data_IF_809038305255
#
_entry.id   IF_809038305255
#
_cell.length_a   1.000
_cell.length_b   1.000
_cell.length_c   1.000
_cell.angle_alpha   90.00
_cell.angle_beta   90.00
_cell.angle_gamma   90.00
#
_symmetry.space_group_name_H-M   'P 1'
#
loop_
_entity.id
_entity.type
_entity.pdbx_description
1 polymer ?
#
# COMPACT_ATOMS: atom_id res chain seq x y z
N UNK A 1 -9.57 -19.36 -11.78
CA UNK A 1 -8.76 -17.91 -12.12
C UNK A 1 -7.71 -18.15 -10.71
N UNK A 2 -7.01 -17.62 -10.02
CA UNK A 2 -6.20 -17.91 -9.13
C UNK A 2 -6.41 -16.95 -8.24
N UNK A 3 -6.63 -17.65 -6.67
CA UNK A 3 -7.35 -17.04 -5.01
C UNK A 3 -6.59 -15.92 -5.38
N UNK A 4 -5.11 -15.93 -5.46
CA UNK A 4 -4.47 -14.69 -4.53
C UNK A 4 -4.30 -13.58 -5.95
N UNK A 5 -4.24 -12.37 -5.13
CA UNK A 5 -3.51 -11.43 -5.59
C UNK A 5 -2.29 -11.06 -5.80
N UNK A 6 -1.78 -11.38 -4.86
CA UNK A 6 -0.16 -11.40 -5.11
C UNK A 6 0.55 -12.90 -4.71
N UNK A 7 1.93 -12.83 -5.56
CA UNK A 7 2.22 -14.31 -5.68
C UNK A 7 3.87 -13.60 -5.61
N UNK A 8 4.84 -14.63 -4.81
CA UNK A 8 5.85 -13.91 -4.53
C UNK A 8 6.67 -15.00 -4.45
N UNK A 9 7.82 -15.39 -5.44
CA UNK A 9 8.71 -16.98 -4.88
C UNK A 9 10.08 -16.38 -4.97
N UNK A 10 10.92 -16.66 -3.90
CA UNK A 10 12.18 -16.79 -3.83
C UNK A 10 12.81 -14.90 -4.11
N UNK A 11 12.19 -14.04 -4.21
CA UNK A 11 12.40 -12.88 -4.17
C UNK A 11 13.53 -12.25 -3.10
N UNK A 12 14.81 -11.34 -4.29
CA UNK A 12 15.64 -11.01 -3.46
C UNK A 12 15.68 -9.43 -3.96
N UNK A 13 16.49 -8.82 -3.09
CA UNK A 13 16.94 -7.27 -3.26
C UNK A 13 18.07 -7.37 -2.58
N UNK A 14 19.18 -6.85 -3.83
CA UNK A 14 20.40 -6.65 -3.34
C UNK A 14 20.77 -4.89 -3.72
N UNK A 15 21.28 -4.19 -2.97
CA UNK A 15 21.39 -2.56 -3.33
C UNK A 15 23.01 -2.94 -3.29
N UNK A 16 23.70 -2.17 -4.24
CA UNK A 16 25.00 -2.02 -4.83
C UNK A 16 25.37 -1.13 -4.09
N UNK A 17 26.47 -0.51 -3.51
CA UNK A 17 27.14 0.75 -3.67
C UNK A 17 28.69 0.18 -4.09
N UNK A 18 29.83 0.98 -4.11
CA UNK A 18 31.14 1.11 -4.69
C UNK A 18 31.78 0.10 -3.48
N UNK A 19 31.20 0.33 -2.58
CA UNK A 19 32.00 -0.98 -1.09
C UNK A 19 31.24 -1.97 -0.80
N UNK A 20 30.10 -1.45 -0.92
CA UNK A 20 29.28 -2.22 0.06
C UNK A 20 28.00 -3.00 -0.74
N UNK A 21 28.04 -4.49 -0.58
CA UNK A 21 26.24 -5.28 -0.96
C UNK A 21 25.18 -5.53 0.72
N UNK A 22 24.15 -4.63 0.12
CA UNK A 22 23.19 -4.93 1.33
C UNK A 22 22.32 -5.70 0.61
N UNK A 23 21.90 -6.63 1.27
CA UNK A 23 21.26 -7.77 0.98
C UNK A 23 19.43 -7.29 2.09
N UNK A 24 18.87 -6.59 1.17
CA UNK A 24 17.42 -6.36 1.91
C UNK A 24 16.42 -6.64 2.02
N UNK A 25 16.62 -7.88 0.81
CA UNK A 25 15.56 -8.94 0.96
C UNK A 25 16.27 -10.59 0.24
N UNK A 26 15.79 -11.48 1.22
CA UNK A 26 16.87 -12.75 1.42
C UNK A 26 15.76 -14.04 0.79
N UNK A 27 15.63 -13.98 -0.45
CA UNK A 27 14.64 -15.02 -0.99
C UNK A 27 13.15 -15.58 0.15
N UNK A 28 12.45 -14.38 -0.36
CA UNK A 28 10.96 -14.00 0.15
C UNK A 28 9.55 -14.58 -0.50
N UNK A 29 9.20 -15.67 0.23
CA UNK A 29 7.53 -16.05 -0.35
C UNK A 29 7.01 -15.58 0.44
N UNK A 30 6.27 -14.94 -0.57
CA UNK A 30 4.72 -14.37 -0.23
C UNK A 30 3.22 -14.75 -0.54
N UNK A 31 2.47 -14.92 -0.37
CA UNK A 31 1.34 -15.11 -0.91
C UNK A 31 -0.15 -14.02 -0.71
N UNK A 32 -1.16 -13.22 -0.95
CA UNK A 32 -1.84 -12.49 -0.54
C UNK A 32 -2.97 -12.75 -1.15
N UNK A 33 -4.07 -13.84 -0.80
CA UNK A 33 -5.15 -13.23 -1.06
C UNK A 33 -6.59 -12.55 -1.28
N UNK A 34 -6.94 -12.75 -2.43
CA UNK A 34 -8.21 -11.59 -3.24
C UNK A 34 -8.88 -12.00 -1.51
N UNK A 35 -9.57 -10.06 -1.11
CA UNK A 35 -10.49 -9.81 -0.07
C UNK A 35 -9.37 -9.94 0.99
N UNK A 36 -8.42 -10.23 0.92
CA UNK A 36 -7.62 -10.79 2.35
C UNK A 36 -7.10 -9.20 2.90
N UNK A 37 -6.86 -9.43 4.26
CA UNK A 37 -6.36 -8.17 4.78
C UNK A 37 -5.35 -8.28 5.65
N UNK A 38 -4.18 -8.22 5.40
CA UNK A 38 -2.47 -8.45 5.69
C UNK A 38 -1.81 -7.49 6.44
N UNK A 39 -1.63 -7.72 7.49
CA UNK A 39 -0.36 -6.63 8.35
C UNK A 39 1.00 -7.13 8.09
N UNK A 40 2.26 -6.58 7.71
CA UNK A 40 3.62 -6.71 7.89
C UNK A 40 4.26 -5.97 8.62
N UNK A 41 4.67 -6.82 9.51
CA UNK A 41 5.26 -5.66 10.99
C UNK A 41 7.03 -6.62 11.21
N UNK A 42 7.50 -5.90 11.46
CA UNK A 42 9.16 -6.51 12.26
C UNK A 42 9.83 -5.30 12.72
N UNK A 43 11.21 -5.63 13.28
CA UNK A 43 11.96 -4.53 13.47
C UNK A 43 12.58 -3.65 12.47
N UNK A 44 12.64 -2.40 13.06
CA UNK A 44 13.49 -1.50 11.90
C UNK A 44 14.56 -1.75 11.19
N UNK A 45 14.63 -1.79 9.88
CA UNK A 45 15.58 -2.03 8.88
C UNK A 45 15.30 -3.43 8.18
N UNK A 46 14.19 -4.22 8.52
CA UNK A 46 14.38 -5.98 8.20
C UNK A 46 13.14 -5.96 7.14
N UNK A 47 13.36 -4.54 5.91
CA UNK A 47 13.56 -4.68 4.67
C UNK A 47 11.70 -4.78 4.26
N UNK A 48 10.70 -3.83 5.67
CA UNK A 48 9.37 -3.92 5.51
C UNK A 48 8.99 -3.20 3.95
N UNK A 49 9.65 -1.72 4.05
CA UNK A 49 9.84 -1.02 3.36
C UNK A 49 9.90 -1.21 1.51
N UNK A 50 11.18 -1.72 1.77
CA UNK A 50 11.75 -2.76 0.34
C UNK A 50 10.57 -3.41 -0.34
N UNK A 51 10.13 -4.40 0.49
CA UNK A 51 9.46 -5.50 -0.05
C UNK A 51 7.92 -4.69 -0.72
N UNK A 52 7.31 -3.38 0.51
CA UNK A 52 6.19 -2.93 -0.12
C UNK A 52 6.90 -1.56 -1.28
N UNK A 53 7.79 -1.73 -1.49
CA UNK A 53 8.22 -0.97 -3.05
C UNK A 53 8.24 -1.86 -3.83
N UNK A 54 8.80 -3.23 -3.87
CA UNK A 54 8.56 -4.01 -4.93
C UNK A 54 7.44 -4.46 -5.00
N UNK A 55 6.39 -4.76 -4.24
CA UNK A 55 4.90 -4.78 -4.01
C UNK A 55 3.88 -3.58 -4.91
N UNK A 56 4.60 -3.02 -4.72
CA UNK A 56 3.68 -1.63 -5.02
C UNK A 56 4.55 -0.97 -6.36
N UNK A 57 5.22 -1.96 -6.93
CA UNK A 57 5.91 -1.56 -8.17
C UNK A 57 6.20 -0.19 -8.30
N UNK A 58 7.21 -0.19 -6.98
CA UNK A 58 8.03 1.37 -7.04
C UNK A 58 9.68 1.17 -7.64
N UNK A 59 9.63 -0.17 -6.98
CA UNK A 59 10.94 -0.64 -7.08
C UNK A 59 11.06 -2.22 -8.00
N UNK A 60 12.19 -2.61 -8.57
CA UNK A 60 12.11 -4.25 -8.82
C UNK A 60 12.82 -5.13 -8.09
N UNK A 61 12.68 -6.05 -8.23
CA UNK A 61 13.80 -7.37 -7.57
C UNK A 61 14.85 -7.20 -7.60
N UNK A 62 15.97 -7.73 -7.50
CA UNK A 62 17.22 -8.51 -8.22
C UNK A 62 17.14 -9.79 -8.49
N UNK A 63 16.05 -10.74 -8.00
CA UNK A 63 15.91 -12.02 -8.62
C UNK A 63 14.67 -12.49 -8.26
N UNK A 64 14.11 -13.63 -8.51
CA UNK A 64 12.90 -14.21 -8.16
C UNK A 64 11.51 -13.71 -8.79
N UNK A 65 10.51 -14.27 -8.10
CA UNK A 65 9.20 -14.43 -9.54
C UNK A 65 8.58 -13.46 -8.79
N UNK A 66 7.59 -12.51 -9.30
CA UNK A 66 6.46 -11.85 -8.40
C UNK A 66 5.19 -11.63 -9.72
N UNK A 67 4.08 -11.75 -9.14
CA UNK A 67 2.68 -12.01 -9.79
C UNK A 67 1.81 -11.17 -9.13
N UNK A 68 1.23 -10.27 -10.01
CA UNK A 68 0.00 -9.87 -9.39
C UNK A 68 -0.91 -9.45 -10.23
N UNK A 69 -2.15 -10.11 -9.69
CA UNK A 69 -3.53 -10.34 -10.44
C UNK A 69 -2.94 -11.28 -11.57
N UNK A 70 -2.59 -12.14 -11.49
CA UNK A 70 -2.51 -13.23 -12.67
C UNK A 70 -1.17 -12.98 -13.94
N UNK A 71 -0.70 -11.34 -13.51
CA UNK A 71 0.20 -11.25 -14.40
C UNK A 71 1.69 -11.23 -13.95
N UNK A 72 2.66 -11.53 -14.65
CA UNK A 72 3.98 -11.37 -14.39
C UNK A 72 4.90 -10.37 -14.53
N UNK A 73 5.37 -9.75 -13.23
CA UNK A 73 5.24 -8.23 -13.34
C UNK A 73 6.97 -7.87 -12.21
N UNK A 74 7.65 -8.73 -11.88
CA UNK A 74 8.76 -8.97 -12.04
C UNK A 74 9.77 -7.98 -12.83
N UNK A 75 10.21 -8.45 -13.86
CA UNK A 75 10.79 -8.02 -15.18
C UNK A 75 9.95 -7.09 -16.16
N UNK A 76 9.00 -5.97 -15.08
CA UNK A 76 8.24 -5.08 -16.55
C UNK A 76 9.39 -3.75 -16.43
N UNK A 77 9.12 -3.10 -18.06
CA UNK A 77 9.92 -2.04 -17.98
C UNK A 77 8.91 -0.75 -17.40
N UNK A 78 10.04 0.39 -17.56
CA UNK A 78 9.42 1.38 -16.42
C UNK A 78 7.79 1.64 -17.06
N UNK A 79 7.56 1.65 -18.07
CA UNK A 79 6.48 2.07 -18.81
C UNK A 79 5.18 1.17 -18.58
N UNK A 80 5.44 0.28 -18.84
CA UNK A 80 4.84 -1.27 -18.39
C UNK A 80 4.18 -1.51 -17.28
N UNK A 81 5.54 -1.26 -15.80
CA UNK A 81 5.25 -1.16 -14.60
C UNK A 81 4.18 0.08 -13.90
N UNK A 82 4.50 1.24 -14.80
CA UNK A 82 4.00 2.35 -14.11
C UNK A 82 2.43 2.26 -14.40
N UNK A 83 1.97 1.85 -15.25
CA UNK A 83 1.05 1.22 -16.39
C UNK A 83 -0.17 0.45 -15.12
N UNK A 84 0.75 -0.73 -15.22
CA UNK A 84 -0.10 -2.03 -14.05
C UNK A 84 -0.48 -1.43 -12.81
N UNK A 85 0.78 -0.67 -11.96
CA UNK A 85 0.37 0.32 -11.11
C UNK A 85 -0.70 1.56 -10.69
N UNK A 86 -0.72 1.52 -11.94
CA UNK A 86 -2.02 2.83 -11.70
C UNK A 86 -3.24 2.05 -11.76
N UNK A 87 -2.94 0.75 -12.59
CA UNK A 87 -4.12 0.06 -12.82
C UNK A 87 -4.64 -1.26 -11.22
N UNK A 88 -3.68 -1.50 -10.43
CA UNK A 88 -4.22 -2.69 -9.82
C UNK A 88 -3.92 -1.93 -8.55
N UNK A 89 -3.27 -0.68 -7.93
CA UNK A 89 -2.16 -0.27 -7.07
C UNK A 89 -3.27 1.50 -6.49
N UNK A 90 -3.64 0.95 -5.15
CA UNK A 90 -3.93 2.19 -4.57
C UNK A 90 -2.71 2.25 -3.06
N UNK A 91 -2.11 3.40 -3.20
CA UNK A 91 -0.76 3.70 -2.21
C UNK A 91 -2.25 4.52 -1.03
N UNK A 92 -1.30 4.13 0.09
CA UNK A 92 -1.79 5.10 1.16
C UNK A 92 -0.87 5.48 2.31
N UNK A 93 0.04 6.80 2.01
CA UNK A 93 1.29 6.78 2.99
C UNK A 93 1.19 7.41 3.92
N UNK A 94 2.24 6.95 5.05
CA UNK A 94 1.83 7.61 6.18
C UNK A 94 2.37 9.43 5.78
N UNK A 95 2.65 10.28 5.52
CA UNK A 95 2.76 11.26 5.18
C UNK A 95 1.58 12.21 4.01
N UNK A 96 0.68 11.61 3.59
CA UNK A 96 -0.25 11.24 3.03
C UNK A 96 -0.06 11.93 1.38
N UNK A 97 1.14 12.20 1.44
CA UNK A 97 1.75 12.66 -0.11
C UNK A 97 1.14 13.43 -1.17
N UNK A 98 0.10 14.75 -0.71
CA UNK A 98 -0.90 15.27 -1.16
C UNK A 98 -0.37 16.62 -1.91
N UNK A 99 -0.92 16.97 -3.18
CA UNK A 99 -0.10 18.00 -3.88
C UNK A 99 -0.55 19.02 -3.04
N UNK A 100 -0.05 20.27 -2.66
CA UNK A 100 -0.38 21.39 -1.78
C UNK A 100 -1.37 22.38 -2.63
N UNK A 101 -0.91 22.31 -3.89
CA UNK A 101 -1.60 23.00 -5.04
C UNK A 101 -2.60 22.62 -5.63
N UNK A 102 -3.27 21.56 -5.66
CA UNK A 102 -4.25 21.08 -5.95
C UNK A 102 -5.36 20.96 -4.91
N UNK A 103 -6.50 21.01 -5.22
CA UNK A 103 -7.75 20.87 -4.41
C UNK A 103 -7.67 19.49 -4.22
N UNK A 104 -8.91 19.21 -3.38
CA UNK A 104 -8.82 17.69 -2.81
C UNK A 104 -9.64 16.68 -3.96
N UNK A 105 -10.48 17.53 -4.58
CA UNK A 105 -11.10 16.76 -5.93
C UNK A 105 -10.09 16.47 -7.05
N UNK A 106 -8.82 17.08 -7.22
CA UNK A 106 -7.81 17.22 -8.07
C UNK A 106 -6.77 16.28 -8.24
N UNK A 107 -6.86 16.12 -6.47
CA UNK A 107 -5.73 14.63 -5.78
C UNK A 107 -6.46 13.55 -5.83
N UNK A 108 -7.58 13.97 -5.98
CA UNK A 108 -8.32 12.23 -6.27
C UNK A 108 -8.17 12.23 -7.55
N UNK A 109 -8.48 12.93 -8.00
CA UNK A 109 -8.59 13.07 -10.01
C UNK A 109 -7.10 12.75 -10.24
N UNK A 110 -5.81 12.51 -9.66
CA UNK A 110 -4.38 12.85 -10.20
C UNK A 110 -4.32 11.03 -10.99
N UNK A 111 -4.89 10.29 -10.28
CA UNK A 111 -4.01 9.00 -10.77
C UNK A 111 -5.00 8.71 -11.81
N UNK A 112 -6.38 9.01 -12.47
CA UNK A 112 -7.25 8.34 -13.43
C UNK A 112 -7.31 9.47 -14.35
N UNK A 113 -6.62 10.54 -14.37
CA UNK A 113 -5.73 11.48 -16.05
C UNK A 113 -4.83 10.60 -16.29
N UNK A 114 -3.96 9.73 -15.79
CA UNK A 114 -2.99 8.87 -16.64
C UNK A 114 -3.82 7.80 -17.26
N UNK A 115 -5.08 7.62 -17.26
CA UNK A 115 -5.77 6.03 -17.41
C UNK A 115 -6.40 7.03 -19.27
N UNK A 116 -5.65 6.09 -19.92
CA UNK A 116 -5.78 6.59 -21.60
C UNK A 116 -7.46 5.56 -21.98
N UNK A 117 -8.32 7.44 -22.47
CA UNK A 117 -9.52 6.74 -23.19
C UNK A 117 -10.46 6.88 -21.91
N UNK A 118 -10.73 7.48 -21.00
CA UNK A 118 -11.48 7.56 -19.52
C UNK A 118 -11.86 9.02 -19.62
N UNK A 119 -13.16 8.98 -20.30
CA UNK A 119 -13.85 10.27 -20.50
C UNK A 119 -13.93 11.20 -18.67
N UNK A 120 -13.65 12.86 -19.00
CA UNK A 120 -13.84 14.01 -17.81
C UNK A 120 -15.21 13.22 -16.77
N UNK A 121 -16.16 13.24 -17.59
CA UNK A 121 -17.16 12.88 -16.71
C UNK A 121 -16.88 11.80 -16.20
N UNK A 122 -16.61 10.65 -16.63
CA UNK A 122 -16.25 9.76 -15.72
C UNK A 122 -15.38 9.41 -14.60
N UNK A 123 -14.60 10.33 -14.99
CA UNK A 123 -13.38 10.93 -13.71
C UNK A 123 -13.80 11.46 -12.99
N UNK A 124 -14.77 12.64 -12.89
CA UNK A 124 -15.47 13.35 -11.58
C UNK A 124 -16.47 12.18 -11.33
N UNK A 125 -17.13 11.75 -11.54
CA UNK A 125 -17.94 10.69 -10.93
C UNK A 125 -17.43 9.74 -10.11
N UNK A 126 -15.95 9.10 -10.44
CA UNK A 126 -15.56 8.14 -9.80
C UNK A 126 -14.62 9.15 -8.39
N UNK A 127 -14.16 10.37 -8.66
CA UNK A 127 -13.68 11.46 -7.70
C UNK A 127 -14.80 11.56 -6.75
N UNK A 128 -15.83 11.77 -7.24
CA UNK A 128 -16.90 12.05 -5.99
C UNK A 128 -17.45 10.87 -5.16
N UNK A 129 -17.31 9.69 -6.06
CA UNK A 129 -18.22 8.44 -5.58
C UNK A 129 -16.89 8.37 -4.11
N UNK A 130 -15.19 8.11 -4.65
CA UNK A 130 -14.50 7.76 -3.87
C UNK A 130 -14.50 8.99 -2.45
N UNK A 131 -14.90 9.90 -2.42
CA UNK A 131 -15.04 10.77 -1.52
C UNK A 131 -16.06 11.07 -0.90
N UNK A 132 -17.43 10.59 -1.37
CA UNK A 132 -18.52 10.12 -0.60
C UNK A 132 -18.18 9.11 0.17
N UNK A 133 -17.29 7.66 -0.33
CA UNK A 133 -16.79 6.78 0.69
C UNK A 133 -16.24 7.11 1.93
N UNK A 134 -15.45 8.27 2.11
CA UNK A 134 -14.48 8.53 3.25
C UNK A 134 -14.76 9.61 3.80
N UNK A 135 -16.19 10.29 3.24
CA UNK A 135 -17.14 11.24 3.98
C UNK A 135 -15.93 12.28 3.70
N UNK A 136 -16.01 12.70 2.70
CA UNK A 136 -14.99 14.09 2.04
C UNK A 136 -16.03 14.66 0.92
N UNK A 137 -16.45 14.41 0.63
CA UNK A 137 -17.02 15.13 -0.07
C UNK A 137 -17.52 16.10 -0.15
N UNK A 138 -17.95 16.70 1.28
CA UNK A 138 -18.01 18.30 1.19
C UNK A 138 -16.65 19.02 1.35
N UNK A 139 -15.82 18.91 1.23
CA UNK A 139 -14.40 19.58 1.39
C UNK A 139 -13.87 19.48 0.03
N UNK A 140 -14.68 18.93 -1.12
CA UNK A 140 -13.83 18.77 -2.50
C UNK A 140 -13.18 19.69 -3.20
N UNK A 141 -13.47 21.32 -2.94
CA UNK A 141 -12.99 22.31 -3.29
C UNK A 141 -11.75 22.87 -2.07
N UNK A 142 -11.43 22.25 -1.50
CA UNK A 142 -10.36 22.55 -0.25
C UNK A 142 -9.22 21.80 -0.88
N UNK A 143 -8.45 22.76 -0.43
CA UNK A 143 -6.84 22.45 -0.39
C UNK A 143 -6.33 21.87 0.92
N UNK A 144 -5.06 20.56 0.58
CA UNK A 144 -4.67 20.28 1.84
C UNK A 144 -4.41 20.88 3.33
N UNK A 145 -3.82 22.05 2.95
CA UNK A 145 -3.40 22.98 3.93
C UNK A 145 -4.52 23.15 4.95
N UNK A 146 -6.11 23.62 4.08
CA UNK A 146 -7.46 23.68 5.47
C UNK A 146 -7.78 22.26 5.55
N UNK A 147 -7.18 21.38 5.85
CA UNK A 147 -7.27 20.14 6.19
C UNK A 147 -7.00 19.43 7.33
N UNK A 148 -7.30 19.32 8.31
CA UNK A 148 -6.51 18.84 9.26
C UNK A 148 -5.88 17.34 9.20
N UNK A 149 -5.02 16.48 9.74
CA UNK A 149 -4.17 15.56 9.28
C UNK A 149 -5.03 14.38 8.71
N UNK A 150 -5.51 13.55 9.94
CA UNK A 150 -7.27 12.85 10.01
C UNK A 150 -8.32 12.90 8.45
N UNK A 151 -8.18 14.45 7.99
CA UNK A 151 -8.75 15.11 6.97
C UNK A 151 -8.30 14.32 5.59
N UNK A 152 -6.80 15.09 5.46
CA UNK A 152 -5.93 14.62 4.61
C UNK A 152 -5.62 13.36 4.24
N UNK A 153 -5.85 12.41 5.64
CA UNK A 153 -5.51 11.21 5.60
C UNK A 153 -6.49 10.33 4.74
N UNK A 154 -7.86 10.80 5.01
CA UNK A 154 -9.16 9.93 4.44
C UNK A 154 -9.18 10.64 2.69
N UNK A 155 -8.47 11.84 2.59
CA UNK A 155 -8.44 12.38 1.19
C UNK A 155 -7.43 11.23 -0.03
N UNK A 156 -6.33 10.69 1.13
CA UNK A 156 -5.11 10.35 0.63
C UNK A 156 -5.92 8.85 0.00
N UNK A 157 -6.76 8.21 1.16
CA UNK A 157 -7.53 7.26 1.17
C UNK A 157 -8.75 6.76 -0.33
N UNK A 158 -9.07 8.30 -0.35
CA UNK A 158 -10.13 8.57 -1.43
C UNK A 158 -8.72 8.06 -2.63
N UNK A 159 -8.40 8.70 -3.14
CA UNK A 159 -6.91 8.88 -4.16
C UNK A 159 -6.72 7.70 -4.50
N UNK A 160 -6.34 6.95 -3.13
CA UNK A 160 -5.99 5.25 -3.30
C UNK A 160 -7.18 4.62 -3.90
N UNK A 161 -8.41 4.66 -3.57
CA UNK A 161 -9.61 3.98 -4.34
C UNK A 161 -10.20 4.51 -5.62
N UNK A 162 -9.63 5.60 -5.73
CA UNK A 162 -10.36 6.55 -7.26
C UNK A 162 -10.16 5.38 -8.75
N UNK A 163 -8.93 4.65 -8.68
CA UNK A 163 -8.69 4.26 -9.92
C UNK A 163 -9.80 2.34 -9.44
N UNK A 164 -10.15 2.24 -8.13
CA UNK A 164 -10.82 1.00 -8.09
C UNK A 164 -9.81 -0.15 -8.29
N UNK A 165 -8.65 -0.45 -7.48
CA UNK A 165 -7.04 -1.02 -7.54
C UNK A 165 -7.92 -2.36 -6.82
N UNK A 166 -6.92 -3.56 -7.34
CA UNK A 166 -7.07 -4.57 -7.31
C UNK A 166 -6.40 -4.88 -5.58
N UNK A 167 -5.54 -3.93 -4.82
CA UNK A 167 -5.35 -4.12 -3.68
C UNK A 167 -4.85 -2.49 -3.37
N UNK A 168 -5.03 -2.09 -1.58
CA UNK A 168 -4.55 -1.06 -0.65
C UNK A 168 -3.28 -1.64 -0.53
N UNK A 169 -2.36 -0.90 -0.67
CA UNK A 169 -1.13 -0.56 0.03
C UNK A 169 -0.73 0.44 0.88
N UNK A 170 -0.78 0.26 2.37
CA UNK A 170 -0.77 1.31 3.41
C UNK A 170 0.63 1.13 4.16
N UNK A 171 1.11 1.91 4.03
CA UNK A 171 2.62 2.77 4.16
C UNK A 171 2.46 3.20 6.11
N UNK A 172 2.22 2.22 7.34
CA UNK A 172 2.19 3.16 8.20
C UNK A 172 0.75 4.27 8.37
N UNK A 173 -0.28 3.70 8.02
CA UNK A 173 -1.14 4.71 7.41
C UNK A 173 -1.32 5.72 8.69
N UNK A 174 -1.55 5.64 9.69
CA UNK A 174 -1.46 6.00 10.91
C UNK A 174 -0.30 6.85 11.36
N UNK A 175 0.25 6.66 11.43
CA UNK A 175 1.91 7.01 11.96
C UNK A 175 2.23 8.85 12.06
N UNK A 176 1.12 9.35 11.36
CA UNK A 176 1.07 10.67 11.76
C UNK A 176 0.04 11.57 11.90
N UNK A 177 -0.96 10.77 12.75
CA UNK A 177 -1.74 11.12 13.27
C UNK A 177 -2.12 10.62 14.74
N UNK A 178 -3.01 11.98 15.50
CA UNK A 178 -3.57 11.24 16.88
C UNK A 178 -4.06 10.34 16.90
N UNK A 179 -4.27 9.58 18.08
CA UNK A 179 -5.23 8.19 18.23
C UNK A 179 -6.52 7.88 17.98
N UNK A 180 -7.29 9.24 18.21
CA UNK A 180 -8.38 9.66 17.54
C UNK A 180 -8.72 9.38 16.30
N UNK A 181 -8.18 10.43 15.59
CA UNK A 181 -7.90 10.24 13.89
C UNK A 181 -7.16 9.05 13.41
N UNK A 182 -6.13 8.36 14.20
CA UNK A 182 -5.72 7.39 14.05
C UNK A 182 -6.76 6.00 13.51
N UNK A 183 -7.88 5.58 15.07
CA UNK A 183 -8.47 4.87 14.69
C UNK A 183 -9.49 5.24 14.21
N UNK A 184 -9.98 6.17 13.36
CA UNK A 184 -10.84 6.42 12.50
C UNK A 184 -10.63 6.31 10.82
N UNK A 185 -9.17 6.12 10.73
CA UNK A 185 -8.78 5.76 9.86
C UNK A 185 -8.81 4.03 9.86
N UNK A 186 -8.48 3.69 10.61
CA UNK A 186 -8.35 2.13 10.88
C UNK A 186 -9.84 1.59 10.46
N UNK A 187 -10.71 2.22 11.42
CA UNK A 187 -11.80 1.94 10.81
C UNK A 187 -12.62 1.87 9.79
N UNK A 188 -12.03 3.04 8.70
CA UNK A 188 -12.43 3.16 7.56
C UNK A 188 -11.67 1.67 6.59
N UNK A 189 -10.68 1.54 7.23
CA UNK A 189 -9.74 0.58 6.57
C UNK A 189 -10.56 -0.88 6.63
N UNK A 190 -11.15 -1.25 7.58
CA UNK A 190 -11.97 -2.19 8.01
C UNK A 190 -13.21 -2.40 7.36
N UNK A 191 -13.61 -1.17 7.06
CA UNK A 191 -15.30 -1.27 6.34
C UNK A 191 -15.05 -1.29 5.37
N UNK A 192 -13.65 -0.72 4.59
CA UNK A 192 -12.87 -1.21 3.30
C UNK A 192 -12.62 -2.97 2.64
N UNK A 193 -12.20 -3.26 3.82
CA UNK A 193 -12.18 -4.75 3.63
C UNK A 193 -13.59 -5.72 3.71
N UNK A 194 -14.02 -5.15 4.62
CA UNK A 194 -15.80 -6.13 4.80
C UNK A 194 -16.47 -5.78 3.34
N UNK A 195 -16.19 -4.59 2.64
CA UNK A 195 -16.49 -4.60 1.17
C UNK A 195 -16.09 -5.38 0.37
N UNK A 196 -14.88 -6.47 0.38
CA UNK A 196 -14.20 -6.99 -0.09
C UNK A 196 -12.65 -6.90 -0.74
N UNK A 197 -12.28 -5.12 -0.10
CA UNK A 197 -11.24 -4.84 -0.86
C UNK A 197 -9.79 -5.79 -0.07
N UNK A 198 -9.25 -5.85 -0.61
CA UNK A 198 -7.78 -6.40 -0.54
C UNK A 198 -6.75 -5.49 0.11
N UNK A 199 -6.12 -5.69 0.95
CA UNK A 199 -5.12 -4.55 1.88
C UNK A 199 -4.14 -5.68 2.74
N UNK A 200 -3.29 -4.76 1.70
CA UNK A 200 -2.01 -5.01 2.57
C UNK A 200 -1.31 -4.09 3.18
N UNK A 201 -1.08 -3.90 4.86
CA UNK A 201 -0.60 -2.99 5.32
C UNK A 201 0.61 -3.19 6.35
N UNK A 202 1.71 -2.13 6.28
CA UNK A 202 3.07 -2.09 7.45
C UNK A 202 2.54 -1.00 8.08
N UNK A 203 2.29 -1.64 9.31
CA UNK A 203 2.54 -0.62 10.84
C UNK A 203 3.53 -1.29 12.07
N UNK A 204 3.70 -0.89 12.65
CA UNK A 204 4.75 -0.93 13.80
C UNK A 204 3.77 -0.88 15.27
N UNK A 205 2.41 -0.45 14.98
CA UNK A 205 1.91 -0.45 16.11
C UNK A 205 0.80 -1.85 16.02
N UNK A 206 1.02 -2.51 17.05
CA UNK A 206 0.37 -3.80 17.35
C UNK A 206 -0.92 -4.26 17.50
N UNK A 207 -1.18 -2.92 18.21
CA UNK A 207 -3.14 -2.31 18.12
C UNK A 207 -3.86 -3.06 16.73
N UNK A 208 -3.02 -2.05 15.70
CA UNK A 208 -3.56 -1.65 14.48
C UNK A 208 -2.93 -2.91 13.53
N UNK A 209 -1.96 -4.17 14.27
CA UNK A 209 -1.70 -4.99 13.06
C UNK A 209 -2.66 -6.25 13.39
N UNK A 210 -3.25 -6.19 14.73
CA UNK A 210 -4.37 -7.34 15.56
C UNK A 210 -5.65 -6.99 14.57
N UNK A 211 -6.26 -5.73 13.85
CA UNK A 211 -6.97 -5.82 12.70
C UNK A 211 -6.96 -6.68 11.43
N UNK A 212 -5.78 -6.56 11.42
CA UNK A 212 -5.51 -7.97 9.92
C UNK A 212 -5.76 -9.20 10.20
N UNK A 213 -6.17 -9.94 9.35
CA UNK A 213 -6.89 -11.42 9.09
C UNK A 213 -5.14 -12.54 9.64
N UNK A 214 -4.08 -11.97 9.01
CA UNK A 214 -3.03 -12.59 8.79
C UNK A 214 -2.08 -11.72 9.18
N UNK A 215 -0.88 -11.79 9.98
CA UNK A 215 0.48 -11.54 10.31
C UNK A 215 1.58 -11.89 9.38
N UNK A 216 2.28 -10.64 8.92
CA UNK A 216 3.24 -11.10 8.03
C UNK A 216 4.36 -10.38 8.69
N UNK A 217 5.36 -11.60 9.17
CA UNK A 217 6.45 -10.89 9.98
C UNK A 217 8.07 -11.11 8.64
N UNK A 218 8.60 -9.75 9.23
CA UNK A 218 10.12 -9.82 8.49
C UNK A 218 11.04 -9.73 9.58
N UNK A 219 11.75 -10.82 9.21
CA UNK A 219 13.08 -10.34 9.92
C UNK A 219 14.38 -10.68 8.97
N UNK A 220 14.98 -9.81 8.98
CA UNK A 220 16.64 -9.50 8.59
C UNK A 220 16.44 -10.02 6.64
N UNK A 221 14.95 -9.13 5.95
CA UNK A 221 15.16 -9.84 4.94
C UNK A 221 14.50 -10.73 4.45
N UNK A 222 13.74 -11.47 5.26
CA UNK A 222 13.25 -12.93 5.19
C UNK A 222 11.75 -12.49 5.81
N UNK A 223 10.67 -13.55 5.03
CA UNK A 223 9.27 -13.83 5.99
C UNK A 223 9.95 -15.06 6.99
N UNK A 224 9.37 -15.01 7.95
CA UNK A 224 9.62 -16.00 9.26
C UNK A 224 7.98 -15.94 10.02
N UNK A 225 7.85 -17.25 10.61
CA UNK A 225 6.64 -17.46 11.40
C UNK A 225 6.80 -16.92 12.72
N UNK A 226 5.70 -16.62 13.22
CA UNK A 226 5.47 -15.73 14.51
C UNK A 226 6.58 -16.52 15.84
N UNK A 227 6.50 -18.11 15.76
CA UNK A 227 7.22 -18.47 16.70
C UNK A 227 9.04 -18.42 16.42
N UNK A 228 9.02 -18.42 15.30
CA UNK A 228 10.61 -18.01 15.15
C UNK A 228 11.42 -16.57 15.12
N UNK A 229 10.23 -15.40 15.00
CA UNK A 229 10.48 -14.33 14.82
C UNK A 229 10.71 -13.86 16.69
N UNK A 230 9.53 -14.39 17.70
CA UNK A 230 10.12 -14.47 18.96
C UNK A 230 11.10 -15.31 19.53
N UNK A 231 11.63 -16.11 19.28
CA UNK A 231 13.53 -16.78 19.14
C UNK A 231 14.54 -16.10 18.46
N UNK A 232 14.24 -15.34 17.31
CA UNK A 232 15.30 -14.43 16.72
C UNK A 232 15.53 -13.32 17.80
N UNK A 233 14.22 -12.73 18.32
CA UNK A 233 14.34 -11.52 18.53
C UNK A 233 15.01 -11.67 20.16
N UNK A 234 14.73 -13.05 20.87
CA UNK A 234 15.87 -12.91 22.28
C UNK A 234 17.03 -13.29 22.07
N UNK A 235 17.37 -13.50 21.16
CA UNK A 235 18.88 -13.70 20.60
C UNK A 235 19.86 -12.24 20.30
N UNK A 236 18.93 -11.37 20.26
CA UNK A 236 19.55 -10.07 19.92
C UNK A 236 19.55 -9.09 20.99
#
# INVERSE_FOLDING_TARGET
MSTNIIEIEHLTKVFYTDEIETHALSGVHLTIGRGEYVAMSGPSGCGKSTLLSIIGLLDTPTAGSYTLNGKAVANLNFADRSRIRNQEIGFIFQSFNLIGDLTVAENVELPLTYRTGMPSAERKKKVQESLERVNMAHRMRHYPAQLSGGQQQRVAVARALAGSPSILLADEPTGNLDSKNGEAVMKLLQELHQEGATICMVTHDPRFAAHAERQIHLFDGKVVAEGELNQLLAEV
#
